data_IF_534727974289
#
_entry.id   IF_534727974289
#
_cell.length_a   1.000
_cell.length_b   1.000
_cell.length_c   1.000
_cell.angle_alpha   90.00
_cell.angle_beta   90.00
_cell.angle_gamma   90.00
#
_symmetry.space_group_name_H-M   'P 1'
#
loop_
_entity.id
_entity.type
_entity.pdbx_description
1 polymer ?
#
# COMPACT_ATOMS: atom_id res chain seq x y z
N UNK A 1 25.58 -9.83 42.35
CA UNK A 1 25.44 -9.33 40.87
C UNK A 1 24.08 -10.18 39.49
N UNK A 2 23.06 -9.13 39.76
CA UNK A 2 21.79 -9.20 39.14
C UNK A 2 22.14 -8.76 37.74
N UNK A 3 22.13 -9.96 37.10
CA UNK A 3 22.13 -9.66 35.24
C UNK A 3 21.00 -9.54 34.99
N UNK A 4 20.74 -8.37 34.61
CA UNK A 4 19.50 -7.63 34.42
C UNK A 4 19.01 -8.45 33.24
N UNK A 5 17.72 -9.48 33.32
CA UNK A 5 17.14 -9.45 32.01
C UNK A 5 16.63 -8.79 30.70
N UNK A 6 17.30 -8.87 29.56
CA UNK A 6 17.36 -7.85 28.69
C UNK A 6 15.40 -8.19 28.52
N UNK A 7 15.37 -7.41 27.77
CA UNK A 7 13.45 -7.28 27.92
C UNK A 7 13.44 -8.26 26.47
N UNK A 8 12.30 -9.10 26.66
CA UNK A 8 11.46 -9.54 26.22
C UNK A 8 11.61 -9.25 24.66
N UNK A 9 12.16 -10.58 23.67
CA UNK A 9 12.43 -10.91 22.00
C UNK A 9 11.17 -10.86 22.18
N UNK A 10 10.07 -9.73 22.04
CA UNK A 10 8.88 -9.66 21.75
C UNK A 10 9.22 -9.82 19.59
N UNK A 11 9.40 -10.93 19.50
CA UNK A 11 9.40 -11.19 17.76
C UNK A 11 8.20 -10.37 17.00
N UNK A 12 8.60 -9.38 16.61
CA UNK A 12 8.13 -8.23 16.22
C UNK A 12 7.15 -9.18 15.27
N UNK A 13 6.03 -9.65 15.06
CA UNK A 13 5.14 -10.34 14.55
C UNK A 13 4.49 -9.65 13.53
N UNK A 14 5.53 -10.00 11.89
CA UNK A 14 5.20 -9.15 10.74
C UNK A 14 4.20 -10.42 10.54
N UNK A 15 3.10 -10.23 9.86
CA UNK A 15 1.87 -10.69 9.20
C UNK A 15 2.53 -11.68 8.10
N UNK A 16 2.34 -12.65 7.97
CA UNK A 16 3.20 -13.17 6.84
C UNK A 16 2.35 -12.92 5.36
N UNK A 17 3.52 -12.77 4.22
CA UNK A 17 2.87 -12.16 3.18
C UNK A 17 1.31 -13.58 2.78
N UNK A 18 0.76 -13.15 2.14
CA UNK A 18 -0.54 -13.99 1.51
C UNK A 18 -0.82 -13.22 0.33
N UNK A 19 -0.41 -13.91 -0.77
CA UNK A 19 -0.68 -13.68 -2.18
C UNK A 19 -2.22 -13.50 -2.76
N UNK A 20 -2.70 -14.07 -1.68
CA UNK A 20 -4.69 -14.19 -1.87
C UNK A 20 -4.99 -12.45 -1.45
N UNK A 21 -4.14 -11.98 -0.90
CA UNK A 21 -4.72 -10.69 -0.25
C UNK A 21 -3.94 -9.23 -0.91
N UNK A 22 -2.67 -9.79 -0.21
CA UNK A 22 -1.39 -8.91 -0.29
C UNK A 22 -1.58 -8.37 -2.03
N UNK A 23 -0.92 -7.01 -2.40
CA UNK A 23 -0.69 -6.66 -3.46
C UNK A 23 0.92 -7.22 -3.44
N UNK A 24 1.45 -7.99 -4.61
CA UNK A 24 2.55 -8.34 -4.55
C UNK A 24 2.73 -8.52 -6.50
N UNK A 25 4.12 -7.81 -6.84
CA UNK A 25 4.48 -7.69 -7.63
C UNK A 25 6.61 -8.16 -7.81
N UNK A 26 6.88 -8.78 -8.88
CA UNK A 26 8.15 -9.05 -8.63
C UNK A 26 8.23 -10.90 -8.93
N UNK A 27 9.79 -11.36 -8.70
CA UNK A 27 9.74 -12.91 -8.54
C UNK A 27 9.48 -13.35 -7.57
N UNK A 28 8.77 -14.43 -7.72
CA UNK A 28 8.56 -15.54 -6.23
C UNK A 28 10.15 -16.21 -5.83
N UNK A 29 11.15 -15.91 -6.64
CA UNK A 29 12.08 -16.31 -5.64
C UNK A 29 13.41 -15.35 -5.60
N UNK A 30 12.80 -13.80 -5.26
CA UNK A 30 13.14 -12.41 -5.18
C UNK A 30 13.11 -12.32 -3.84
N UNK A 31 14.21 -11.40 -3.71
CA UNK A 31 14.11 -10.79 -1.75
C UNK A 31 13.03 -10.50 -1.72
N UNK A 32 12.34 -10.45 -0.38
CA UNK A 32 10.83 -9.92 -0.45
C UNK A 32 11.03 -8.70 0.48
N UNK A 33 10.62 -7.76 -0.13
CA UNK A 33 9.88 -6.26 0.85
C UNK A 33 8.38 -6.11 0.88
N UNK A 34 8.16 -5.69 2.38
CA UNK A 34 6.70 -5.39 2.64
C UNK A 34 7.08 -3.94 3.08
N UNK A 35 6.47 -2.96 2.54
CA UNK A 35 6.01 -1.79 2.71
C UNK A 35 4.88 -1.93 2.92
N UNK A 36 4.59 -0.90 4.22
CA UNK A 36 3.34 0.01 4.68
C UNK A 36 3.53 1.32 4.49
N UNK A 37 2.62 1.54 3.65
CA UNK A 37 2.66 2.94 2.97
C UNK A 37 1.49 3.70 3.09
N UNK A 38 1.54 5.11 2.35
CA UNK A 38 0.60 6.19 3.28
C UNK A 38 0.59 6.78 1.87
N UNK A 39 0.11 6.73 0.54
CA UNK A 39 0.11 7.71 -0.45
C UNK A 39 0.25 9.22 -0.43
N UNK A 40 0.08 9.43 0.77
CA UNK A 40 0.25 11.31 1.03
C UNK A 40 1.23 11.90 1.91
N UNK A 41 1.58 10.25 2.46
CA UNK A 41 3.09 10.45 3.23
C UNK A 41 4.38 11.09 2.41
N UNK A 42 4.91 11.99 2.40
CA UNK A 42 6.57 12.65 1.76
C UNK A 42 7.39 10.92 1.99
N UNK A 43 7.45 10.39 2.55
CA UNK A 43 7.82 9.55 3.49
C UNK A 43 8.19 8.24 2.40
N UNK A 44 6.62 7.89 2.48
CA UNK A 44 6.19 6.79 1.48
C UNK A 44 6.60 6.96 -0.13
N UNK A 45 6.30 8.17 -0.40
CA UNK A 45 7.14 8.65 -1.46
C UNK A 45 8.02 8.75 -2.21
N UNK A 46 9.22 8.38 -1.06
CA UNK A 46 10.85 8.82 -0.91
C UNK A 46 10.70 7.25 -1.01
N UNK A 47 10.04 6.36 0.06
CA UNK A 47 10.19 4.98 -0.32
C UNK A 47 9.82 3.89 -1.84
N UNK A 48 8.90 4.73 -2.15
CA UNK A 48 8.34 3.97 -3.55
C UNK A 48 9.41 4.63 -4.92
N UNK A 49 10.16 5.52 -4.73
CA UNK A 49 11.18 5.97 -5.39
C UNK A 49 12.34 4.74 -5.09
N UNK A 50 12.87 4.85 -4.22
CA UNK A 50 13.43 4.01 -3.74
C UNK A 50 13.45 2.05 -4.34
N UNK A 51 12.37 2.29 -4.18
CA UNK A 51 11.96 0.63 -4.61
C UNK A 51 12.01 0.66 -6.18
N UNK A 52 11.71 1.98 -6.77
CA UNK A 52 11.22 1.82 -8.90
C UNK A 52 13.27 1.71 -8.76
N UNK A 53 14.38 2.27 -7.43
CA UNK A 53 15.59 1.93 -7.88
C UNK A 53 15.98 0.86 -7.90
N UNK A 54 15.53 0.42 -6.88
CA UNK A 54 16.20 -1.08 -6.55
C UNK A 54 15.51 -2.36 -7.44
N UNK A 55 14.35 -1.98 -7.83
CA UNK A 55 13.67 -2.88 -8.91
C UNK A 55 14.51 -2.80 -10.12
N UNK A 56 15.01 -1.86 -10.75
CA UNK A 56 15.39 -1.66 -11.72
C UNK A 56 17.11 -2.01 -11.54
N UNK A 57 17.58 -2.48 -10.82
CA UNK A 57 19.00 -3.14 -10.52
C UNK A 57 18.83 -4.37 -10.20
N UNK A 58 18.27 -4.88 -9.17
CA UNK A 58 17.47 -6.12 -9.01
C UNK A 58 17.34 -7.14 -10.04
N UNK A 59 16.31 -6.66 -11.04
CA UNK A 59 15.52 -7.12 -12.57
C UNK A 59 14.89 -8.61 -11.50
N UNK A 60 14.69 -9.50 -12.00
CA UNK A 60 13.73 -10.62 -11.12
C UNK A 60 14.32 -11.08 -9.80
N UNK A 61 14.93 -10.18 -9.21
CA UNK A 61 15.95 -10.86 -7.65
C UNK A 61 14.94 -10.39 -6.59
N UNK A 62 13.79 -9.08 -7.13
CA UNK A 62 13.13 -8.47 -5.84
C UNK A 62 11.23 -8.86 -6.04
N UNK A 63 10.79 -9.14 -4.79
CA UNK A 63 9.47 -9.53 -5.08
C UNK A 63 9.08 -8.26 -3.84
N UNK A 64 8.25 -8.00 -3.97
CA UNK A 64 7.52 -6.27 -3.88
C UNK A 64 6.23 -6.57 -3.44
N UNK A 65 5.79 -6.14 -2.05
CA UNK A 65 4.53 -6.67 -1.29
C UNK A 65 3.87 -4.56 -0.94
N UNK A 66 2.88 -4.47 -1.03
CA UNK A 66 2.78 -2.87 -0.82
C UNK A 66 1.34 -3.26 0.17
N UNK A 67 1.56 -2.87 1.28
CA UNK A 67 0.44 -2.61 2.58
C UNK A 67 -0.08 -1.43 2.60
N UNK A 68 -1.24 -1.10 2.89
CA UNK A 68 -2.00 0.22 3.24
C UNK A 68 -1.73 0.97 4.89
N UNK A 69 -1.23 1.76 5.00
CA UNK A 69 -0.99 2.58 6.21
C UNK A 69 -1.38 3.69 6.26
N UNK A 70 -2.52 4.39 5.81
CA UNK A 70 -3.11 5.70 6.06
C UNK A 70 -2.99 6.48 7.44
N UNK A 71 -2.36 7.42 7.44
CA UNK A 71 -1.91 8.45 9.04
C UNK A 71 -3.29 9.29 8.39
N UNK A 72 -4.26 9.10 9.01
CA UNK A 72 -5.55 9.59 8.70
C UNK A 72 -5.63 11.27 10.03
N UNK A 73 -4.60 11.01 10.86
CA UNK A 73 -4.56 11.69 11.59
C UNK A 73 -4.04 13.23 11.12
N UNK A 74 -3.39 12.87 10.47
CA UNK A 74 -2.43 13.81 9.51
C UNK A 74 -2.43 13.88 7.97
N UNK A 75 -2.90 13.22 7.38
CA UNK A 75 -2.91 12.93 5.74
C UNK A 75 -4.45 13.00 5.68
N UNK A 76 -5.24 14.23 5.53
CA UNK A 76 -6.46 14.35 5.16
C UNK A 76 -6.99 13.00 3.82
N UNK A 77 -6.34 13.23 2.79
CA UNK A 77 -6.91 12.60 1.41
C UNK A 77 -6.12 11.14 1.47
N UNK A 78 -5.36 10.36 2.52
CA UNK A 78 -4.84 8.96 2.60
C UNK A 78 -5.54 7.90 2.47
N UNK A 79 -6.58 8.10 3.28
CA UNK A 79 -7.93 6.60 3.11
C UNK A 79 -8.33 6.94 2.14
N UNK A 80 -8.70 8.13 1.11
CA UNK A 80 -9.67 8.30 0.12
C UNK A 80 -8.53 7.44 -1.18
N UNK A 81 -7.01 8.09 -0.95
CA UNK A 81 -6.85 7.38 -1.68
C UNK A 81 -6.10 5.93 -1.50
N UNK A 82 -5.87 5.57 -0.78
CA UNK A 82 -5.88 4.00 -0.22
C UNK A 82 -7.58 2.98 -1.22
N UNK A 83 -8.53 3.34 -0.69
CA UNK A 83 -9.64 3.24 -0.90
C UNK A 83 -9.65 3.22 -3.17
N UNK A 84 -8.96 4.17 -3.35
CA UNK A 84 -9.04 4.58 -4.27
C UNK A 84 -8.41 3.40 -5.65
N UNK A 85 -7.14 3.12 -4.50
CA UNK A 85 -6.03 2.07 -4.92
C UNK A 85 -6.73 0.50 -5.10
N UNK A 86 -7.43 0.35 -4.08
CA UNK A 86 -8.18 -0.94 -3.70
C UNK A 86 -9.21 -1.14 -5.33
N UNK A 87 -10.53 0.05 -5.23
CA UNK A 87 -11.14 -0.16 -5.98
C UNK A 87 -10.98 -0.14 -7.69
N UNK A 88 -9.32 0.35 -7.50
CA UNK A 88 -8.81 -0.05 -8.87
C UNK A 88 -8.23 -2.03 -9.11
N UNK A 89 -8.13 -1.94 -8.02
CA UNK A 89 -7.66 -3.45 -7.57
C UNK A 89 -9.11 -4.42 -8.21
N UNK A 90 -9.95 -4.06 -7.57
CA UNK A 90 -11.22 -4.63 -8.21
C UNK A 90 -11.07 -4.94 -9.52
N UNK A 91 -10.68 -4.30 -10.74
CA UNK A 91 -10.65 -3.97 -12.16
C UNK A 91 -9.31 -4.65 -12.52
N UNK A 92 -8.59 -5.14 -11.42
CA UNK A 92 -7.18 -5.68 -12.32
C UNK A 92 -5.78 -4.51 -12.65
N UNK A 93 -6.14 -3.41 -11.65
CA UNK A 93 -5.53 -2.49 -12.12
C UNK A 93 -4.74 -1.35 -10.81
N UNK A 94 -4.55 -2.26 -9.99
CA UNK A 94 -3.83 -1.24 -8.72
C UNK A 94 -2.34 -1.02 -9.08
N UNK A 95 -1.59 -1.90 -9.71
CA UNK A 95 -0.59 -1.06 -9.50
C UNK A 95 -0.26 0.15 -10.82
N UNK A 96 -1.20 0.37 -11.26
CA UNK A 96 -1.18 1.57 -12.36
C UNK A 96 -1.98 2.63 -11.55
N UNK A 97 -3.10 2.20 -10.70
CA UNK A 97 -2.78 3.49 -9.80
C UNK A 97 -1.81 3.65 -8.97
N UNK A 98 -1.48 2.91 -7.90
CA UNK A 98 -0.78 2.67 -7.36
C UNK A 98 0.39 3.34 -7.56
N UNK A 99 1.07 3.78 -9.04
CA UNK A 99 2.16 4.66 -9.72
C UNK A 99 1.52 5.87 -9.51
N UNK A 100 0.52 6.49 -10.01
CA UNK A 100 0.03 7.65 -10.29
C UNK A 100 -0.19 8.04 -9.02
N UNK A 101 -1.13 7.80 -8.18
CA UNK A 101 -0.96 7.97 -6.93
C UNK A 101 0.32 8.99 -6.05
N UNK A 102 1.13 8.16 -6.24
CA UNK A 102 2.79 8.33 -5.43
C UNK A 102 3.02 9.77 -6.34
N UNK A 103 3.05 9.69 -8.10
CA UNK A 103 4.14 10.29 -8.86
C UNK A 103 2.74 11.75 -8.85
N UNK A 104 1.91 12.19 -8.49
CA UNK A 104 0.69 13.02 -8.24
C UNK A 104 0.42 12.94 -6.79
N UNK A 105 1.40 12.84 -6.01
CA UNK A 105 0.40 12.62 -4.33
C UNK A 105 0.86 14.22 -4.03
N UNK A 106 0.15 15.53 -4.74
CA UNK A 106 -0.20 16.67 -4.12
C UNK A 106 -1.66 17.02 -4.93
N UNK A 107 -2.01 15.54 -6.23
CA UNK A 107 -3.58 15.71 -6.19
C UNK A 107 -4.17 14.05 -6.28
N UNK A 108 -4.90 14.49 -4.52
CA UNK A 108 -5.19 12.89 -4.24
C UNK A 108 -7.29 13.65 -3.93
N UNK A 109 -7.59 14.36 -4.22
CA UNK A 109 -9.10 15.04 -4.17
C UNK A 109 -9.84 13.88 -4.76
N UNK A 110 -11.37 14.09 -4.33
CA UNK A 110 -12.10 12.96 -5.17
C UNK A 110 -12.46 13.14 -6.35
N UNK A 111 -11.97 14.73 -7.33
CA UNK A 111 -12.10 14.81 -8.50
C UNK A 111 -10.87 14.13 -9.51
N UNK A 112 -9.65 14.35 -8.57
CA UNK A 112 -8.13 13.26 -9.10
C UNK A 112 -8.10 12.06 -9.30
N UNK A 113 -8.66 11.54 -8.17
CA UNK A 113 -9.08 10.38 -8.21
C UNK A 113 -10.12 9.67 -9.19
N UNK A 114 -10.74 10.03 -9.33
CA UNK A 114 -11.91 9.98 -10.22
C UNK A 114 -10.99 10.08 -11.49
N UNK A 115 -10.71 11.20 -11.75
CA UNK A 115 -9.56 11.72 -12.85
C UNK A 115 -8.47 10.13 -13.57
N UNK A 116 -7.98 10.06 -12.58
CA UNK A 116 -7.21 8.86 -12.53
C UNK A 116 -7.90 6.93 -13.19
N UNK A 117 -8.99 7.14 -12.31
CA UNK A 117 -9.71 5.79 -13.02
C UNK A 117 -9.76 6.06 -14.24
N UNK A 118 -10.44 7.11 -14.55
CA UNK A 118 -11.36 7.53 -15.68
C UNK A 118 -9.43 7.25 -17.36
N UNK A 119 -8.73 7.85 -16.84
CA UNK A 119 -7.54 7.94 -17.57
C UNK A 119 -6.80 6.43 -17.63
N UNK A 120 -7.05 5.26 -16.44
CA UNK A 120 -6.89 4.00 -16.48
C UNK A 120 -7.63 3.30 -17.22
N UNK A 121 -8.99 4.03 -17.95
CA UNK A 121 -9.90 2.68 -18.38
C UNK A 121 -10.86 2.30 -17.92
N UNK A 122 -11.20 2.64 -16.42
CA UNK A 122 -11.96 1.75 -15.53
C UNK A 122 -13.28 2.02 -15.56
N UNK A 123 -13.96 1.39 -15.41
CA UNK A 123 -15.74 1.80 -14.89
C UNK A 123 -15.20 2.68 -14.09
N UNK A 124 -15.91 3.59 -13.99
CA UNK A 124 -16.21 5.11 -13.21
C UNK A 124 -17.02 4.89 -11.88
N UNK A 125 -17.94 4.55 -12.55
CA UNK A 125 -19.27 4.19 -11.74
C UNK A 125 -19.29 2.85 -10.72
N UNK A 126 -18.54 1.44 -11.39
CA UNK A 126 -17.84 0.65 -10.49
C UNK A 126 -16.98 1.30 -9.06
N UNK A 127 -15.59 1.68 -9.90
CA UNK A 127 -14.67 2.41 -8.75
C UNK A 127 -15.18 2.87 -7.89
N UNK A 128 -16.78 4.39 -8.32
CA UNK A 128 -16.85 4.99 -7.26
C UNK A 128 -17.95 4.11 -6.23
N UNK A 129 -18.63 2.83 -6.42
CA UNK A 129 -19.03 2.31 -6.00
C UNK A 129 -18.19 1.43 -4.78
N UNK A 130 -17.14 0.76 -5.54
CA UNK A 130 -16.04 -0.03 -5.14
C UNK A 130 -15.21 0.48 -3.54
N UNK A 131 -14.99 1.98 -3.63
CA UNK A 131 -14.32 2.56 -3.04
C UNK A 131 -14.75 2.85 -1.86
N UNK A 132 -16.12 3.28 -1.85
CA UNK A 132 -17.33 3.22 -0.71
C UNK A 132 -17.69 2.39 -0.09
N UNK A 133 -17.27 0.79 -0.71
CA UNK A 133 -18.02 -0.55 0.06
C UNK A 133 -17.01 -0.86 1.78
N UNK A 134 -17.43 -1.82 1.89
CA UNK A 134 -17.10 -2.63 3.04
C UNK A 134 -15.90 -3.34 2.90
N UNK A 135 -16.37 -3.94 1.76
CA UNK A 135 -14.81 -4.62 1.52
C UNK A 135 -13.56 -4.16 1.31
N UNK A 136 -13.49 -2.44 0.15
CA UNK A 136 -12.79 -1.92 0.31
C UNK A 136 -11.93 -1.46 1.52
N UNK A 137 -12.82 -1.23 2.77
CA UNK A 137 -12.66 -0.59 3.70
C UNK A 137 -11.86 -1.74 4.59
N UNK A 138 -12.36 -3.08 4.61
CA UNK A 138 -11.84 -4.17 5.62
C UNK A 138 -10.77 -4.73 4.86
N UNK A 139 -10.46 -4.41 3.61
CA UNK A 139 -9.13 -4.85 3.39
C UNK A 139 -7.99 -3.74 4.15
N UNK A 140 -8.48 -2.56 3.30
CA UNK A 140 -7.40 -1.19 4.31
C UNK A 140 -7.33 -1.63 5.81
N UNK A 141 -8.12 -2.02 6.63
CA UNK A 141 -8.46 -1.87 7.61
C UNK A 141 -7.37 -3.15 8.42
N UNK A 142 -7.31 -4.38 7.83
CA UNK A 142 -6.51 -5.92 7.79
C UNK A 142 -4.86 -5.09 7.42
N UNK A 143 -4.75 -4.33 7.04
CA UNK A 143 -3.74 -4.08 6.50
C UNK A 143 -2.73 -2.76 7.72
N UNK A 144 -3.61 -2.25 7.92
CA UNK A 144 -3.41 -1.14 9.49
C UNK A 144 -3.58 -2.07 10.56
N UNK A 145 -4.41 -3.22 10.66
CA UNK A 145 -4.18 -4.07 12.02
C UNK A 145 -2.71 -4.56 11.61
N UNK A 146 -2.17 -5.53 10.97
CA UNK A 146 -0.61 -5.99 10.48
C UNK A 146 0.06 -5.37 10.65
N UNK A 147 -0.15 -3.91 10.07
CA UNK A 147 1.21 -2.73 10.40
C UNK A 147 1.43 -2.73 11.98
N UNK A 148 0.11 -2.12 13.17
CA UNK A 148 -0.18 -1.97 13.62
C UNK A 148 0.54 -3.41 14.82
N UNK A 149 0.46 -4.33 14.40
CA UNK A 149 0.48 -5.67 15.29
C UNK A 149 2.21 -6.04 15.21
N UNK A 150 2.91 -5.51 14.15
CA UNK A 150 4.50 -5.53 13.71
C UNK A 150 5.39 -4.40 14.13
N UNK A 151 4.89 -3.58 14.88
CA UNK A 151 5.32 -2.23 15.54
C UNK A 151 5.25 -1.47 15.39
#
# INVERSE_FOLDING_TARGET
MTVNAMPDDRELALAPLDEKVDHVRGSQAGHLIIEYGDYECPYSRQAFRAIELVERQLGGNLRFAFRHFPLTGIHPHALAAAAAAEAAAVQGRFWDLHELLFHRQKALQDSDLRGYAAQLGLDVAAFDRDRAGRSVADRIRRDVDSGLASG
#
